data_IF_011818983318
#
_entry.id   IF_011818983318
#
_cell.length_a   1.000
_cell.length_b   1.000
_cell.length_c   1.000
_cell.angle_alpha   90.00
_cell.angle_beta   90.00
_cell.angle_gamma   90.00
#
_symmetry.space_group_name_H-M   'P 1'
#
loop_
_entity.id
_entity.type
_entity.pdbx_description
1 polymer ?
#
# COMPACT_ATOMS: atom_id res chain seq x y z
N UNK A 1 -30.18 -19.96 -13.02
CA UNK A 1 -29.38 -19.60 -12.94
C UNK A 1 -28.50 -20.14 -12.76
N UNK A 2 -27.50 -20.31 -13.03
CA UNK A 2 -26.47 -20.96 -12.48
C UNK A 2 -25.43 -19.45 -11.88
N UNK A 3 -24.89 -19.68 -11.31
CA UNK A 3 -24.22 -18.87 -11.44
C UNK A 3 -22.81 -19.49 -12.42
N UNK A 4 -21.96 -18.82 -12.50
CA UNK A 4 -20.91 -19.60 -13.48
C UNK A 4 -20.06 -19.67 -12.23
N UNK A 5 -19.14 -20.69 -13.10
CA UNK A 5 -17.71 -20.54 -12.03
C UNK A 5 -16.76 -18.83 -12.54
N UNK A 6 -16.57 -18.49 -12.09
CA UNK A 6 -16.03 -16.99 -12.69
C UNK A 6 -14.72 -17.26 -12.52
N UNK A 7 -14.23 -16.86 -13.43
CA UNK A 7 -12.62 -16.15 -13.28
C UNK A 7 -12.40 -14.79 -12.38
N UNK A 8 -13.10 -14.38 -12.00
CA UNK A 8 -13.45 -12.77 -10.97
C UNK A 8 -12.44 -13.75 -9.87
N UNK A 9 -12.09 -12.16 -8.69
CA UNK A 9 -11.57 -12.88 -7.55
C UNK A 9 -12.61 -13.35 -6.59
N UNK A 10 -12.57 -13.89 -6.18
CA UNK A 10 -13.52 -14.27 -5.22
C UNK A 10 -14.25 -13.10 -4.76
N UNK A 11 -16.26 -13.47 -4.37
CA UNK A 11 -17.08 -12.17 -4.08
C UNK A 11 -16.40 -11.71 -2.20
N UNK A 12 -15.57 -12.13 -1.94
CA UNK A 12 -15.38 -11.53 -0.45
C UNK A 12 -14.33 -10.81 -0.84
N UNK A 13 -13.47 -11.19 -1.77
CA UNK A 13 -12.36 -10.13 -2.28
C UNK A 13 -13.52 -8.68 -2.75
N UNK A 14 -14.16 -9.19 -3.92
CA UNK A 14 -14.79 -7.77 -4.53
C UNK A 14 -15.54 -7.12 -3.98
N UNK A 15 -16.27 -7.28 -2.50
CA UNK A 15 -16.76 -7.19 -2.14
C UNK A 15 -16.27 -6.42 -0.69
N UNK A 16 -15.41 -7.44 -0.21
CA UNK A 16 -14.35 -7.10 1.12
C UNK A 16 -14.23 -5.41 1.28
N UNK A 17 -14.18 -4.88 2.15
CA UNK A 17 -13.58 -3.37 2.59
C UNK A 17 -13.08 -3.15 3.66
N UNK A 18 -12.08 -2.34 3.91
CA UNK A 18 -11.85 -1.79 5.46
C UNK A 18 -11.59 -0.56 5.43
N UNK A 19 -11.42 -0.26 6.76
CA UNK A 19 -11.66 1.02 7.23
C UNK A 19 -9.96 1.37 7.48
N UNK A 20 -9.98 2.84 6.71
CA UNK A 20 -8.66 3.27 7.09
C UNK A 20 -8.01 3.58 8.74
N UNK A 21 -7.37 3.47 9.19
CA UNK A 21 -6.87 3.39 10.65
C UNK A 21 -6.63 4.72 11.14
N UNK A 22 -6.39 5.97 9.76
CA UNK A 22 -6.22 7.20 10.30
C UNK A 22 -7.07 8.36 9.92
N UNK A 23 -7.58 8.30 8.85
CA UNK A 23 -8.84 9.47 8.61
C UNK A 23 -10.42 8.60 8.56
N UNK A 24 -10.47 7.16 8.52
CA UNK A 24 -11.54 6.03 9.02
C UNK A 24 -12.60 5.78 7.77
N UNK A 25 -11.90 6.76 6.60
CA UNK A 25 -12.37 6.12 4.94
C UNK A 25 -13.04 4.50 4.91
N UNK A 26 -14.04 4.28 4.81
CA UNK A 26 -14.17 2.88 4.08
C UNK A 26 -13.29 2.70 2.52
N UNK A 27 -12.39 1.66 2.68
CA UNK A 27 -11.97 1.32 1.40
C UNK A 27 -12.31 0.23 0.71
N UNK A 28 -12.41 0.46 -0.48
CA UNK A 28 -12.60 -0.99 -1.13
C UNK A 28 -11.32 -1.95 -1.17
N UNK A 29 -11.29 -3.40 -0.60
CA UNK A 29 -9.72 -3.98 -0.98
C UNK A 29 -9.36 -4.69 -1.86
N UNK A 30 -10.11 -4.13 -3.24
CA UNK A 30 -9.66 -3.90 -4.50
C UNK A 30 -9.72 -3.10 -5.07
N UNK A 31 -8.21 -2.29 -5.83
CA UNK A 31 -8.49 -1.23 -6.13
C UNK A 31 -9.12 -1.09 -7.57
N UNK A 32 -9.19 -0.02 -8.43
CA UNK A 32 -10.11 -0.19 -9.97
C UNK A 32 -9.33 -0.50 -11.00
N UNK A 33 -8.15 -1.13 -10.59
CA UNK A 33 -7.48 -2.11 -11.97
C UNK A 33 -7.75 -3.47 -11.23
N UNK A 34 -8.45 -3.92 -9.91
CA UNK A 34 -8.44 -5.03 -9.62
C UNK A 34 -7.61 -5.30 -8.88
N UNK A 35 -6.45 -5.05 -8.68
CA UNK A 35 -5.21 -5.34 -8.06
C UNK A 35 -5.87 -5.43 -6.46
N UNK A 36 -5.34 -6.18 -5.78
CA UNK A 36 -5.25 -6.15 -3.99
C UNK A 36 -5.18 -4.52 -3.29
N UNK A 37 -5.45 -4.11 -2.83
CA UNK A 37 -5.11 -2.92 -2.18
C UNK A 37 -4.34 -2.81 -0.50
N UNK A 38 -3.75 -2.13 0.05
CA UNK A 38 -3.45 -2.33 1.14
C UNK A 38 -3.49 -1.16 1.95
N UNK A 39 -3.50 -0.01 1.11
CA UNK A 39 -3.65 1.43 1.78
C UNK A 39 -5.13 2.40 1.40
N UNK A 40 -5.30 3.44 2.40
CA UNK A 40 -6.10 4.14 1.79
C UNK A 40 -5.64 5.04 0.68
N UNK A 41 -7.00 5.45 -0.21
CA UNK A 41 -6.60 6.28 -1.86
C UNK A 41 -6.40 7.45 -1.18
N UNK A 42 -7.36 7.89 -0.20
CA UNK A 42 -7.52 9.26 0.15
C UNK A 42 -6.03 9.97 1.11
N UNK A 43 -5.28 9.14 1.95
CA UNK A 43 -4.14 9.42 2.97
C UNK A 43 -2.90 8.90 2.77
N UNK A 44 -3.20 7.58 1.74
CA UNK A 44 -1.95 6.42 1.73
C UNK A 44 -1.42 6.22 2.87
N UNK A 45 -2.58 5.91 4.24
CA UNK A 45 -1.86 5.37 5.38
C UNK A 45 -2.29 4.22 5.12
N UNK A 46 -1.46 2.73 5.34
CA UNK A 46 -1.87 1.99 5.87
C UNK A 46 -1.98 1.10 7.08
N UNK A 47 -2.10 -0.16 7.56
CA UNK A 47 -1.87 -0.83 8.80
C UNK A 47 -0.87 -2.10 8.54
N UNK A 48 -0.34 -2.16 9.65
CA UNK A 48 0.76 -3.21 9.51
C UNK A 48 0.04 -4.30 10.03
N UNK A 49 -0.43 -5.53 9.18
CA UNK A 49 -0.97 -6.39 9.20
C UNK A 49 -0.70 -7.91 8.35
N UNK A 50 0.67 -7.14 7.84
CA UNK A 50 1.38 -8.88 7.35
C UNK A 50 3.07 -8.63 7.76
N UNK A 51 3.71 -9.38 8.20
CA UNK A 51 4.99 -9.53 8.09
C UNK A 51 5.95 -9.86 7.11
N UNK A 52 6.30 -8.38 6.53
CA UNK A 52 7.35 -8.95 5.53
C UNK A 52 8.55 -9.43 6.00
N UNK A 53 8.99 -9.42 6.78
CA UNK A 53 10.31 -10.44 7.04
C UNK A 53 10.12 -12.10 6.88
N UNK A 54 8.81 -12.40 7.53
CA UNK A 54 8.36 -13.60 7.75
C UNK A 54 7.62 -14.21 6.82
N UNK A 55 6.55 -13.25 5.90
CA UNK A 55 5.90 -13.54 5.04
C UNK A 55 4.47 -13.97 5.16
N UNK A 56 3.90 -13.73 6.77
CA UNK A 56 2.77 -13.98 7.83
C UNK A 56 2.10 -13.01 8.15
N UNK A 57 0.75 -13.14 8.89
CA UNK A 57 0.28 -12.19 9.60
C UNK A 57 0.88 -11.75 10.40
N UNK A 58 0.97 -10.31 11.05
CA UNK A 58 1.73 -9.32 12.15
C UNK A 58 0.38 -8.97 12.88
N UNK A 59 0.79 -9.29 13.94
CA UNK A 59 0.19 -8.77 15.13
C UNK A 59 0.27 -7.14 15.30
N UNK A 60 1.15 -6.60 14.97
CA UNK A 60 1.69 -5.51 15.31
C UNK A 60 0.29 -3.65 15.03
N UNK A 61 -0.33 -4.38 14.29
CA UNK A 61 -1.52 -3.98 13.69
C UNK A 61 -1.26 -1.85 13.93
N UNK A 62 -0.31 -1.53 13.40
CA UNK A 62 -0.34 -0.12 13.92
C UNK A 62 -0.12 0.59 12.26
N UNK A 63 -0.64 1.51 12.67
CA UNK A 63 -0.40 2.51 11.30
C UNK A 63 0.84 2.29 10.73
N UNK A 64 0.96 2.53 9.60
CA UNK A 64 1.82 2.82 8.51
C UNK A 64 1.96 3.58 7.75
N UNK A 65 2.80 4.91 7.88
CA UNK A 65 2.87 5.80 7.11
C UNK A 65 3.45 6.33 6.13
N UNK A 66 3.11 6.80 5.09
CA UNK A 66 3.75 7.03 3.80
C UNK A 66 5.03 7.92 3.85
N UNK A 67 6.02 7.19 3.03
CA UNK A 67 7.25 8.28 3.76
C UNK A 67 8.24 9.00 2.60
N UNK A 68 7.99 8.13 1.70
CA UNK A 68 8.37 7.62 0.17
C UNK A 68 7.82 7.49 -1.30
N UNK A 69 8.03 7.52 -2.10
CA UNK A 69 7.52 6.95 -3.96
C UNK A 69 9.09 6.17 -3.88
N UNK A 70 9.21 5.17 -4.38
CA UNK A 70 10.13 4.30 -4.97
C UNK A 70 9.27 4.02 -6.71
N UNK A 71 10.34 4.23 -7.55
CA UNK A 71 10.04 3.74 -9.29
C UNK A 71 11.17 3.07 -9.63
N UNK A 72 10.12 1.51 -9.37
CA UNK A 72 10.92 0.61 -10.52
C UNK A 72 11.67 0.59 -11.73
N UNK A 73 12.76 -0.15 -11.83
CA UNK A 73 13.02 -0.52 -13.08
C UNK A 73 12.09 -0.70 -14.26
N UNK A 74 10.65 -1.02 -14.24
CA UNK A 74 9.97 -1.06 -15.12
C UNK A 74 9.11 0.29 -15.37
N UNK A 75 9.55 0.94 -14.01
CA UNK A 75 8.57 2.44 -14.35
C UNK A 75 7.57 2.20 -13.13
N UNK A 76 7.18 1.26 -13.08
CA UNK A 76 6.12 1.03 -12.03
C UNK A 76 6.67 1.79 -10.58
N UNK A 77 5.62 2.97 -10.14
CA UNK A 77 5.65 3.69 -8.87
C UNK A 77 4.77 2.72 -7.42
N UNK A 78 6.14 2.52 -6.79
CA UNK A 78 5.42 1.97 -5.75
C UNK A 78 5.39 3.29 -4.33
N UNK A 79 4.73 3.03 -3.11
CA UNK A 79 5.01 3.62 -2.21
C UNK A 79 5.40 3.08 -0.98
N UNK A 80 6.18 3.92 -0.33
CA UNK A 80 6.95 3.21 0.75
C UNK A 80 6.12 3.56 1.92
N UNK A 81 5.96 2.44 3.17
CA UNK A 81 5.04 2.76 4.11
C UNK A 81 6.05 2.41 5.20
N UNK A 82 6.29 3.39 6.27
CA UNK A 82 7.35 2.99 7.15
C UNK A 82 6.39 2.56 8.68
N UNK A 83 6.09 1.48 9.39
CA UNK A 83 5.60 1.10 10.27
C UNK A 83 5.82 2.38 11.86
N UNK A 84 4.57 2.98 12.56
CA UNK A 84 5.00 3.87 13.55
C UNK A 84 5.36 3.31 14.79
N UNK A 85 5.14 2.29 14.83
CA UNK A 85 5.29 1.61 15.88
C UNK A 85 6.72 0.34 16.21
N UNK A 86 6.89 -0.42 15.11
CA UNK A 86 7.89 -1.32 14.93
C UNK A 86 8.83 -0.95 13.72
N UNK A 87 8.92 0.48 12.88
CA UNK A 87 9.90 1.27 12.47
C UNK A 87 10.27 -0.27 11.08
N UNK A 88 9.05 -1.21 10.83
CA UNK A 88 9.44 -1.92 9.83
C UNK A 88 8.91 -0.97 8.26
N UNK A 89 9.33 -1.48 7.08
CA UNK A 89 9.27 -0.99 6.14
C UNK A 89 8.68 -1.63 4.80
N UNK A 90 7.90 -1.46 3.95
CA UNK A 90 7.19 -1.85 3.07
C UNK A 90 6.83 -1.31 2.11
N UNK A 91 6.76 -1.91 0.75
CA UNK A 91 6.44 -1.25 -0.63
C UNK A 91 5.13 -1.58 -0.82
N UNK A 92 4.59 -0.95 -1.43
CA UNK A 92 3.17 -1.52 -2.34
C UNK A 92 2.82 -0.63 -3.59
N UNK A 93 2.21 -1.09 -4.45
CA UNK A 93 2.20 -0.51 -5.65
C UNK A 93 1.05 0.59 -5.62
N UNK A 94 1.51 1.95 -6.35
CA UNK A 94 0.36 3.32 -6.49
C UNK A 94 -1.05 2.67 -7.20
N UNK A 95 -1.89 2.68 -7.03
CA UNK A 95 -3.56 2.45 -7.17
C UNK A 95 -3.47 3.62 -8.10
N UNK A 96 -4.64 3.72 -9.06
CA UNK A 96 -4.79 4.89 -10.11
C UNK A 96 -5.74 5.75 -9.28
N UNK A 97 -6.37 5.28 -8.56
CA UNK A 97 -6.98 6.71 -7.78
C UNK A 97 -6.64 6.75 -6.25
N UNK A 98 -5.46 6.97 -6.00
CA UNK A 98 -4.34 6.93 -5.10
C UNK A 98 -4.34 8.52 -5.11
N UNK A 99 -4.61 9.27 -3.99
CA UNK A 99 -4.41 10.85 -4.05
C UNK A 99 -3.03 11.30 -4.51
N UNK A 100 -3.10 12.16 -5.27
CA UNK A 100 -1.96 12.84 -6.37
C UNK A 100 -1.60 13.49 -5.95
N UNK A 101 -2.29 14.63 -4.99
CA UNK A 101 -1.30 15.55 -4.42
C UNK A 101 -0.48 15.01 -3.14
N UNK A 102 -0.73 14.07 -2.31
CA UNK A 102 0.03 13.60 -1.54
C UNK A 102 1.38 12.67 -2.67
N UNK A 103 1.20 11.99 -3.45
CA UNK A 103 1.82 11.25 -4.64
C UNK A 103 2.99 12.19 -5.11
N UNK A 104 2.57 13.44 -5.31
CA UNK A 104 3.06 14.22 -5.86
C UNK A 104 4.21 15.26 -4.88
N UNK A 105 3.79 15.50 -3.68
CA UNK A 105 4.29 15.88 -2.39
C UNK A 105 6.20 14.91 -2.15
N UNK A 106 5.51 13.77 -2.05
CA UNK A 106 6.43 12.86 -1.87
C UNK A 106 7.54 13.15 -3.33
N UNK A 107 7.11 12.49 -4.28
CA UNK A 107 7.89 12.20 -5.46
C UNK A 107 9.20 13.49 -5.70
N UNK A 108 8.70 14.93 -5.59
CA UNK A 108 9.36 16.21 -5.41
C UNK A 108 10.45 15.97 -3.82
N UNK A 109 9.84 15.41 -2.98
CA UNK A 109 10.65 15.64 -2.22
C UNK A 109 12.23 15.54 -2.07
N UNK A 110 13.03 16.33 -2.06
CA UNK A 110 14.56 15.99 -2.22
C UNK A 110 14.95 14.32 -1.03
N UNK A 111 15.64 13.82 -1.96
CA UNK A 111 16.14 12.82 -0.77
C UNK A 111 17.33 12.58 -0.70
N UNK A 112 17.80 13.69 -0.56
CA UNK A 112 19.70 13.66 -0.04
C UNK A 112 19.82 12.90 1.06
N UNK A 113 19.43 12.84 1.89
CA UNK A 113 19.43 11.74 3.01
C UNK A 113 18.19 11.10 3.22
N UNK A 114 17.93 9.58 2.41
CA UNK A 114 16.77 9.29 3.16
C UNK A 114 16.54 8.15 3.99
N UNK A 115 15.50 8.53 4.70
CA UNK A 115 15.64 7.78 6.10
C UNK A 115 15.75 6.25 6.38
N UNK A 116 15.89 5.83 4.84
CA UNK A 116 16.26 4.41 4.98
C UNK A 116 17.74 4.13 3.50
N UNK A 117 17.99 2.43 4.27
CA UNK A 117 18.52 2.45 2.75
C UNK A 117 17.49 1.88 2.05
N UNK A 118 18.31 2.54 0.55
CA UNK A 118 17.40 2.09 -0.76
C UNK A 118 17.52 0.91 -1.52
N UNK A 119 18.78 0.52 -0.91
CA UNK A 119 19.39 -1.28 -1.13
C UNK A 119 18.29 -2.37 -0.41
N UNK A 120 17.38 -1.53 0.40
CA UNK A 120 16.17 -2.49 1.31
C UNK A 120 15.44 -3.34 -0.06
N UNK A 121 14.84 -2.00 -0.88
CA UNK A 121 14.18 -2.29 -1.97
C UNK A 121 14.33 -3.54 -3.63
N UNK A 122 15.77 -3.74 -3.16
CA UNK A 122 15.92 -3.91 -4.60
C UNK A 122 16.69 -2.76 -5.44
N UNK A 123 15.50 -3.30 -6.39
CA UNK A 123 16.06 -2.86 -7.11
C UNK A 123 14.86 -1.40 -8.16
N UNK A 124 15.83 -0.28 -7.55
CA UNK A 124 15.07 0.97 -7.44
C UNK A 124 14.99 1.68 -8.53
#
# INVERSE_FOLDING_TARGET
>A
MSSLPSNNPPNILRTATFACVRCGLTVAALGPDGVPRNHCPSCLHSQHVQDHVEGGPSDCRSRMSPISIAVLRTGDWMVIHRCTRCDELTSSPVCPDDNQLILMRMAVRPLAQPPFPLEVFGEL
#
